data_IF_275509589734
#
_entry.id   IF_275509589734
#
_cell.length_a   1.000
_cell.length_b   1.000
_cell.length_c   1.000
_cell.angle_alpha   90.00
_cell.angle_beta   90.00
_cell.angle_gamma   90.00
#
_symmetry.space_group_name_H-M   'P 1'
#
loop_
_entity.id
_entity.type
_entity.pdbx_description
1 polymer ?
#
# COMPACT_ATOMS: atom_id res chain seq x y z
N UNK A 1 -39.28 30.78 -44.07
CA UNK A 1 -37.91 30.09 -43.64
C UNK A 1 -37.28 30.23 -44.72
N UNK A 2 -36.35 30.65 -44.66
CA UNK A 2 -35.17 30.66 -45.84
C UNK A 2 -34.30 29.89 -46.40
N UNK A 3 -34.37 29.12 -47.45
CA UNK A 3 -33.79 28.28 -48.04
C UNK A 3 -32.18 27.96 -47.28
N UNK A 4 -31.69 29.32 -47.53
CA UNK A 4 -29.99 28.87 -46.86
C UNK A 4 -29.87 28.41 -45.14
N UNK A 5 -31.01 27.98 -44.59
CA UNK A 5 -30.93 28.38 -42.94
C UNK A 5 -31.26 26.92 -42.89
N UNK A 6 -31.66 25.85 -43.52
CA UNK A 6 -32.19 24.69 -43.83
C UNK A 6 -30.99 23.66 -44.62
N UNK A 7 -30.03 24.50 -44.99
CA UNK A 7 -28.43 23.69 -45.89
C UNK A 7 -27.66 23.89 -44.53
N UNK A 8 -27.73 25.22 -43.92
CA UNK A 8 -26.54 25.51 -42.44
C UNK A 8 -27.21 24.23 -42.03
N UNK A 9 -28.33 23.90 -41.65
CA UNK A 9 -28.63 22.85 -40.41
C UNK A 9 -28.26 21.81 -40.84
N UNK A 10 -28.62 21.36 -41.98
CA UNK A 10 -28.12 19.99 -42.32
C UNK A 10 -26.47 19.79 -42.74
N UNK A 11 -25.51 20.96 -42.71
CA UNK A 11 -24.21 20.56 -42.94
C UNK A 11 -23.75 20.62 -41.42
N UNK A 12 -24.34 21.33 -40.48
CA UNK A 12 -23.90 21.08 -38.77
C UNK A 12 -24.30 19.66 -38.70
N UNK A 13 -25.54 18.96 -38.86
CA UNK A 13 -25.87 17.51 -38.81
C UNK A 13 -24.59 16.79 -39.20
N UNK A 14 -24.85 17.00 -40.27
CA UNK A 14 -23.62 15.86 -40.96
C UNK A 14 -21.93 16.10 -40.36
N UNK A 15 -21.33 16.79 -39.75
CA UNK A 15 -20.43 17.05 -39.01
C UNK A 15 -20.06 16.38 -38.19
N UNK A 16 -21.57 16.62 -37.26
CA UNK A 16 -22.07 15.98 -35.75
C UNK A 16 -21.85 14.46 -36.09
N UNK A 17 -22.44 13.56 -36.80
CA UNK A 17 -22.32 12.57 -37.37
C UNK A 17 -21.06 12.17 -37.54
N UNK A 18 -20.07 12.71 -38.11
CA UNK A 18 -18.74 12.15 -38.74
C UNK A 18 -18.00 12.50 -37.46
N UNK A 19 -17.99 12.99 -36.76
CA UNK A 19 -17.29 13.10 -34.93
C UNK A 19 -17.89 12.18 -33.75
N UNK A 20 -19.10 11.90 -34.08
CA UNK A 20 -19.91 10.54 -33.34
C UNK A 20 -20.23 11.88 -31.71
N UNK A 21 -20.30 13.25 -31.77
CA UNK A 21 -21.10 13.76 -30.95
C UNK A 21 -22.19 14.37 -30.96
N UNK A 22 -23.10 13.38 -31.76
CA UNK A 22 -24.37 13.57 -31.28
C UNK A 22 -25.34 11.95 -31.49
N UNK A 23 -24.57 11.02 -31.14
CA UNK A 23 -25.22 9.71 -31.14
C UNK A 23 -25.59 9.37 -29.22
N UNK A 24 -26.47 10.62 -28.90
CA UNK A 24 -27.24 9.93 -27.96
C UNK A 24 -28.62 9.27 -28.31
N UNK A 25 -28.26 8.15 -29.40
CA UNK A 25 -28.81 7.16 -29.89
C UNK A 25 -27.88 6.34 -29.79
N UNK A 26 -27.69 5.17 -28.72
CA UNK A 26 -27.30 4.08 -29.02
C UNK A 26 -27.02 3.07 -29.96
N UNK A 27 -25.72 3.77 -30.87
CA UNK A 27 -25.50 2.18 -31.86
C UNK A 27 -25.42 1.32 -31.68
N UNK A 28 -26.57 0.49 -31.50
CA UNK A 28 -26.41 -0.98 -31.52
C UNK A 28 -25.53 -1.34 -32.72
N UNK A 29 -24.83 -1.65 -32.41
CA UNK A 29 -23.78 -2.48 -33.18
C UNK A 29 -25.11 -3.45 -34.32
N UNK A 30 -24.11 -3.28 -35.66
CA UNK A 30 -25.24 -3.80 -36.65
C UNK A 30 -24.51 -5.40 -36.34
N UNK A 31 -24.86 -6.13 -35.28
CA UNK A 31 -24.75 -7.23 -35.18
C UNK A 31 -26.58 -7.97 -35.80
N UNK A 32 -26.45 -8.92 -36.30
CA UNK A 32 -27.67 -9.34 -36.79
C UNK A 32 -28.33 -9.57 -35.44
N UNK A 33 -29.37 -9.99 -35.58
CA UNK A 33 -30.15 -9.87 -34.32
C UNK A 33 -30.42 -11.57 -34.24
N UNK A 34 -29.94 -12.46 -34.55
CA UNK A 34 -30.37 -14.05 -34.75
C UNK A 34 -28.55 -14.96 -34.40
N UNK A 35 -27.73 -13.48 -34.02
CA UNK A 35 -26.00 -14.44 -34.31
C UNK A 35 -26.04 -14.19 -32.20
N UNK A 36 -26.06 -15.14 -31.60
CA UNK A 36 -26.00 -15.25 -30.31
C UNK A 36 -24.31 -14.64 -30.28
N UNK A 37 -24.59 -13.53 -29.29
CA UNK A 37 -23.56 -12.63 -28.98
C UNK A 37 -22.44 -13.64 -28.63
N UNK A 38 -20.98 -13.28 -28.62
CA UNK A 38 -19.81 -13.89 -28.74
C UNK A 38 -19.78 -14.13 -26.98
N UNK A 39 -19.60 -15.19 -26.23
CA UNK A 39 -19.79 -15.38 -24.61
C UNK A 39 -19.05 -14.14 -24.79
N UNK A 40 -18.79 -13.53 -23.46
CA UNK A 40 -18.16 -12.88 -22.56
C UNK A 40 -16.53 -13.36 -22.32
N UNK A 41 -15.50 -12.76 -22.86
CA UNK A 41 -14.59 -13.88 -22.52
C UNK A 41 -14.35 -14.37 -21.25
N UNK A 42 -13.75 -15.62 -20.74
CA UNK A 42 -13.59 -15.68 -19.96
C UNK A 42 -13.19 -15.13 -18.73
N UNK A 43 -13.99 -14.71 -18.01
CA UNK A 43 -12.84 -14.32 -16.54
C UNK A 43 -11.47 -14.82 -16.19
N UNK A 44 -10.90 -13.84 -16.19
CA UNK A 44 -9.32 -14.51 -15.99
C UNK A 44 -9.47 -14.82 -14.59
N UNK A 45 -7.97 -16.92 -14.64
CA UNK A 45 -8.49 -17.37 -13.55
C UNK A 45 -8.25 -16.86 -12.43
N UNK A 46 -9.16 -16.96 -11.64
CA UNK A 46 -8.86 -16.02 -10.01
C UNK A 46 -7.51 -16.68 -9.82
N UNK A 47 -6.47 -16.41 -10.06
CA UNK A 47 -5.20 -16.50 -9.03
C UNK A 47 -5.15 -16.42 -7.55
N UNK A 48 -5.66 -17.48 -7.32
CA UNK A 48 -5.57 -17.61 -5.38
C UNK A 48 -4.31 -17.29 -5.06
N UNK A 49 -4.42 -15.50 -5.02
CA UNK A 49 -2.72 -14.90 -4.42
C UNK A 49 -3.03 -15.93 -2.94
N UNK A 50 -1.75 -17.11 -3.10
CA UNK A 50 -1.31 -17.50 -2.06
C UNK A 50 -1.45 -16.34 -0.68
N UNK A 51 -1.79 -16.34 0.15
CA UNK A 51 -2.02 -15.38 1.16
C UNK A 51 -0.37 -16.13 1.96
N UNK A 52 0.53 -14.84 1.29
CA UNK A 52 1.69 -14.97 2.32
C UNK A 52 0.87 -13.71 3.28
N UNK A 53 0.74 -14.39 4.54
CA UNK A 53 0.17 -14.22 5.58
C UNK A 53 1.56 -13.61 6.08
N UNK A 54 2.10 -12.43 6.20
CA UNK A 54 2.82 -11.44 7.40
C UNK A 54 2.03 -12.11 8.52
N UNK A 55 2.88 -12.74 9.51
CA UNK A 55 2.51 -13.34 10.69
C UNK A 55 1.82 -12.50 11.74
N UNK A 56 1.47 -10.83 11.77
CA UNK A 56 1.03 -10.29 11.98
C UNK A 56 -0.50 -10.50 12.79
N UNK A 57 -1.15 -11.83 12.05
CA UNK A 57 -2.20 -12.04 12.86
C UNK A 57 -2.00 -12.44 14.02
N UNK A 58 -1.47 -11.66 15.00
CA UNK A 58 -1.61 -12.02 16.08
C UNK A 58 -2.56 -10.49 16.32
N UNK A 59 -3.84 -10.45 16.77
CA UNK A 59 -4.10 -9.55 17.05
C UNK A 59 -4.04 -9.04 18.42
N UNK A 60 -3.17 -8.03 18.18
CA UNK A 60 -2.38 -7.43 19.25
C UNK A 60 -3.16 -6.29 19.45
N UNK A 61 -3.54 -6.42 20.76
CA UNK A 61 -4.41 -5.57 21.53
C UNK A 61 -3.99 -3.92 21.32
N UNK A 62 -2.80 -3.87 21.34
CA UNK A 62 -1.52 -2.74 21.48
C UNK A 62 -0.93 -2.26 19.50
N UNK A 63 -1.54 -1.64 18.99
CA UNK A 63 -1.28 -1.49 17.56
C UNK A 63 -0.81 -0.69 17.44
N UNK A 64 0.15 0.12 18.74
CA UNK A 64 1.25 0.83 18.91
C UNK A 64 2.45 0.05 18.06
N UNK A 65 2.68 -1.14 18.95
CA UNK A 65 4.05 -1.76 19.62
C UNK A 65 4.24 -2.37 17.57
N UNK A 66 2.92 -2.52 17.20
CA UNK A 66 3.31 -2.72 15.69
C UNK A 66 4.01 -1.77 14.86
N UNK A 67 4.08 -0.66 15.31
CA UNK A 67 4.89 0.38 14.45
C UNK A 67 6.56 0.22 15.09
N UNK A 68 6.70 -0.10 15.93
CA UNK A 68 8.36 -0.31 16.77
C UNK A 68 8.64 -1.30 17.39
N UNK A 69 9.79 -1.23 18.20
CA UNK A 69 10.22 -2.42 19.02
C UNK A 69 10.09 -2.27 20.68
N UNK A 70 9.31 -2.78 20.88
CA UNK A 70 8.87 -3.05 22.65
C UNK A 70 9.36 -3.91 23.32
N UNK A 71 10.01 -5.37 22.82
CA UNK A 71 10.73 -6.27 23.13
C UNK A 71 9.79 -7.15 24.34
N UNK A 72 8.67 -7.41 23.64
CA UNK A 72 7.33 -7.66 24.12
C UNK A 72 6.82 -7.13 25.44
N UNK A 73 7.06 -5.87 25.56
CA UNK A 73 6.10 -4.82 26.77
C UNK A 73 4.89 -4.48 26.12
N UNK A 74 3.88 -4.68 26.84
CA UNK A 74 2.56 -4.33 26.31
C UNK A 74 2.08 -3.16 27.68
N UNK A 75 0.73 -2.94 26.80
CA UNK A 75 0.03 -2.20 28.38
C UNK A 75 -0.39 -2.95 29.19
N UNK A 76 -0.40 -2.83 30.32
CA UNK A 76 -0.63 -3.18 31.85
C UNK A 76 -2.32 -2.93 31.94
N UNK A 77 -3.27 -3.37 32.45
CA UNK A 77 -4.16 -3.20 33.15
C UNK A 77 -4.48 -3.72 34.18
N UNK A 78 -5.04 -3.13 35.18
CA UNK A 78 -5.27 -3.15 36.66
C UNK A 78 -6.06 -2.47 37.77
N UNK A 79 -6.09 -2.57 39.01
CA UNK A 79 -6.41 -1.39 39.78
C UNK A 79 -5.76 -0.81 40.43
N UNK A 80 -5.97 0.34 41.26
CA UNK A 80 -5.41 0.93 41.80
C UNK A 80 -6.09 0.61 43.21
N UNK A 81 -5.31 0.43 44.45
CA UNK A 81 -6.17 -0.45 45.49
C UNK A 81 -5.79 1.09 46.69
N UNK A 82 -6.64 1.42 47.70
CA UNK A 82 -6.58 2.07 48.36
C UNK A 82 -6.46 1.03 49.34
N UNK A 83 -5.51 1.89 50.61
CA UNK A 83 -5.71 1.11 52.08
C UNK A 83 -6.35 0.74 52.88
N UNK A 84 -8.02 1.40 52.44
CA UNK A 84 -9.15 0.49 52.76
C UNK A 84 -9.91 -0.62 51.77
N UNK A 85 -9.16 -0.82 50.90
CA UNK A 85 -9.55 -1.88 49.55
C UNK A 85 -10.12 -1.25 48.67
N UNK A 86 -10.45 -0.17 48.51
CA UNK A 86 -11.23 0.68 47.27
C UNK A 86 -10.52 0.11 45.98
N UNK A 87 -11.00 -0.14 44.85
CA UNK A 87 -10.03 -0.84 43.91
C UNK A 87 -10.67 0.19 42.78
N UNK A 88 -9.58 1.24 42.06
CA UNK A 88 -10.02 2.05 40.79
C UNK A 88 -8.98 1.43 39.42
N UNK A 89 -9.95 1.44 38.42
CA UNK A 89 -9.37 0.54 37.29
C UNK A 89 -7.91 2.06 37.05
N UNK A 90 -6.43 1.15 36.68
CA UNK A 90 -5.81 2.10 35.83
C UNK A 90 -5.25 0.94 34.95
N UNK A 91 -4.24 2.15 34.23
CA UNK A 91 -3.47 1.42 33.06
C UNK A 91 -1.87 1.90 33.06
N UNK A 92 -1.21 0.71 32.74
CA UNK A 92 0.41 1.33 32.79
C UNK A 92 0.62 0.96 31.53
N UNK A 93 1.40 1.65 30.98
CA UNK A 93 1.94 2.19 29.24
C UNK A 93 3.17 2.06 29.75
N UNK A 94 3.88 1.55 28.71
CA UNK A 94 5.44 1.06 28.55
C UNK A 94 6.24 2.67 28.07
N UNK A 95 7.20 2.97 28.69
CA UNK A 95 8.39 3.93 28.29
C UNK A 95 8.47 3.78 27.13
N UNK A 96 7.87 4.79 25.96
CA UNK A 96 8.16 4.33 24.69
C UNK A 96 9.04 5.82 24.28
N UNK A 97 10.11 5.95 23.66
CA UNK A 97 11.21 7.08 23.15
C UNK A 97 11.04 6.74 21.64
N UNK A 98 11.27 7.78 20.45
CA UNK A 98 11.42 7.88 18.92
C UNK A 98 13.34 8.59 19.46
N UNK A 99 13.69 7.47 18.47
CA UNK A 99 15.51 7.63 18.56
C UNK A 99 15.49 7.26 16.91
N UNK A 100 16.32 7.76 16.79
CA UNK A 100 16.96 7.37 15.31
C UNK A 100 18.43 6.87 15.65
N UNK A 101 18.24 5.19 14.77
CA UNK A 101 19.04 4.14 15.26
C UNK A 101 19.85 4.25 13.70
N UNK A 102 21.12 3.65 14.08
CA UNK A 102 22.05 3.74 12.69
C UNK A 102 21.95 2.60 12.59
N UNK A 103 21.57 2.08 11.07
CA UNK A 103 21.81 0.96 10.40
C UNK A 103 22.91 0.66 9.13
N UNK A 104 23.94 -0.38 9.36
CA UNK A 104 24.94 -0.29 8.97
C UNK A 104 24.80 -0.69 7.49
N UNK A 105 24.33 -1.50 7.38
CA UNK A 105 23.36 -2.11 6.33
C UNK A 105 22.95 -1.01 5.08
N UNK A 106 22.33 0.24 5.59
CA UNK A 106 21.70 0.58 5.15
C UNK A 106 22.63 2.17 5.07
N UNK A 107 23.63 2.47 5.45
CA UNK A 107 24.17 3.25 6.05
C UNK A 107 23.32 4.45 6.01
N UNK A 108 22.38 4.37 6.79
CA UNK A 108 21.11 5.58 7.16
C UNK A 108 20.71 5.47 8.64
N UNK A 109 20.60 6.23 8.98
CA UNK A 109 19.86 6.95 10.61
C UNK A 109 18.22 6.57 10.63
N UNK A 110 18.01 5.29 10.84
CA UNK A 110 16.10 5.12 10.52
C UNK A 110 15.48 5.80 12.07
N UNK A 111 14.44 6.32 12.21
CA UNK A 111 13.63 6.77 12.96
C UNK A 111 12.76 5.87 13.32
N UNK A 112 12.86 5.39 14.71
CA UNK A 112 11.79 4.43 15.22
C UNK A 112 11.42 4.22 16.70
N UNK A 113 9.80 4.15 17.26
CA UNK A 113 9.87 4.07 18.40
C UNK A 113 10.41 2.91 19.41
N UNK A 114 10.94 3.20 20.42
CA UNK A 114 11.94 1.94 21.04
C UNK A 114 11.22 1.98 22.90
N UNK A 115 11.27 0.96 22.77
CA UNK A 115 11.49 1.04 24.42
C UNK A 115 12.73 0.87 25.43
N UNK A 116 13.21 1.29 26.06
CA UNK A 116 14.38 1.19 26.96
C UNK A 116 15.00 -0.09 27.12
N UNK A 117 14.31 -1.70 26.96
CA UNK A 117 14.84 -3.15 27.43
C UNK A 117 14.89 -3.24 25.53
N UNK A 118 14.09 -2.84 24.68
CA UNK A 118 14.54 -2.89 23.61
C UNK A 118 16.00 -2.55 23.23
N UNK A 119 16.19 -1.42 23.66
CA UNK A 119 17.60 -0.11 23.41
C UNK A 119 18.43 -1.09 24.38
N UNK A 120 18.33 -1.78 25.43
CA UNK A 120 19.16 -2.60 26.59
C UNK A 120 19.67 -4.13 25.31
N UNK A 121 19.11 -4.75 24.99
CA UNK A 121 18.72 -5.73 24.42
C UNK A 121 19.67 -5.49 22.69
N UNK A 122 19.39 -4.44 22.19
CA UNK A 122 19.91 -4.03 20.84
C UNK A 122 21.61 -3.50 21.26
N UNK A 123 22.20 -3.20 22.63
CA UNK A 123 23.30 -3.05 22.52
C UNK A 123 24.16 -4.04 22.81
N UNK A 124 23.29 -4.78 23.88
CA UNK A 124 23.44 -6.09 24.40
C UNK A 124 24.23 -7.15 22.75
N UNK A 125 23.42 -7.03 21.22
CA UNK A 125 23.72 -7.91 20.65
C UNK A 125 24.68 -6.61 19.78
N UNK A 126 25.06 -5.88 20.00
CA UNK A 126 25.78 -5.10 18.88
C UNK A 126 25.22 -4.15 17.68
N UNK A 127 23.95 -3.71 17.95
CA UNK A 127 23.21 -2.90 16.80
C UNK A 127 22.00 -2.91 16.57
N UNK A 128 21.32 -2.35 15.84
CA UNK A 128 20.37 -2.21 15.22
C UNK A 128 19.97 -3.73 14.05
N UNK A 129 20.38 -4.11 13.60
CA UNK A 129 20.53 -4.86 12.49
C UNK A 129 21.13 -6.45 12.82
N UNK A 130 21.83 -6.33 13.76
CA UNK A 130 21.84 -7.92 14.44
C UNK A 130 21.00 -7.98 15.37
N UNK A 131 20.08 -6.91 15.84
CA UNK A 131 18.58 -7.18 16.53
C UNK A 131 18.04 -7.35 15.77
N UNK A 132 17.74 -7.02 14.58
CA UNK A 132 16.34 -7.30 13.52
C UNK A 132 16.40 -8.91 13.07
N UNK A 133 17.95 -9.25 12.59
CA UNK A 133 18.08 -10.92 11.97
C UNK A 133 17.79 -11.64 12.78
N UNK A 134 18.27 -11.46 14.25
CA UNK A 134 17.97 -12.26 15.41
C UNK A 134 16.42 -12.54 15.61
N UNK A 135 15.38 -11.61 15.46
CA UNK A 135 13.86 -11.60 15.71
C UNK A 135 13.38 -13.09 14.99
N UNK A 136 12.43 -12.98 15.50
CA UNK A 136 11.34 -13.94 15.14
C UNK A 136 10.63 -13.12 14.29
N UNK A 137 9.97 -13.84 12.39
CA UNK A 137 9.28 -12.74 11.96
C UNK A 137 7.75 -12.06 12.38
N UNK A 138 7.55 -13.63 13.52
CA UNK A 138 6.30 -13.20 13.84
C UNK A 138 5.79 -12.11 15.31
N UNK A 139 6.63 -11.82 15.74
CA UNK A 139 7.39 -10.82 16.61
C UNK A 139 7.75 -9.36 16.26
N UNK A 140 7.91 -9.39 15.23
CA UNK A 140 7.55 -8.00 14.17
C UNK A 140 6.39 -7.59 13.20
N UNK A 141 6.26 -6.48 14.16
CA UNK A 141 5.17 -5.36 13.13
C UNK A 141 5.65 -5.09 11.97
N UNK A 142 4.95 -4.99 10.83
CA UNK A 142 4.64 -4.86 9.60
C UNK A 142 5.73 -4.12 8.81
N UNK A 143 6.09 -2.46 9.61
CA UNK A 143 7.05 -2.02 8.95
C UNK A 143 8.80 -2.53 9.57
N UNK A 144 9.00 -3.27 10.62
CA UNK A 144 10.00 -3.87 11.05
C UNK A 144 10.51 -5.09 10.66
N UNK A 145 9.27 -5.79 10.25
CA UNK A 145 9.12 -6.50 8.96
C UNK A 145 10.01 -6.41 7.74
N UNK A 146 9.43 -5.52 7.45
CA UNK A 146 10.09 -4.84 6.22
C UNK A 146 11.20 -4.66 6.31
N UNK A 147 12.03 -4.01 7.22
CA UNK A 147 13.22 -3.31 7.21
C UNK A 147 14.24 -4.52 7.30
N UNK A 148 13.70 -5.35 8.36
CA UNK A 148 14.48 -6.98 8.74
C UNK A 148 14.82 -7.43 7.14
N UNK A 149 13.63 -7.48 6.21
CA UNK A 149 13.86 -8.20 5.23
C UNK A 149 14.67 -6.90 4.01
N UNK A 150 14.68 -6.01 4.05
CA UNK A 150 15.42 -4.77 3.31
C UNK A 150 17.08 -5.20 4.06
N UNK A 151 17.11 -5.28 5.04
CA UNK A 151 18.90 -5.24 5.85
C UNK A 151 18.92 -6.68 5.02
N UNK A 152 17.88 -7.71 5.50
CA UNK A 152 18.98 -9.14 4.96
C UNK A 152 19.28 -9.30 3.57
N UNK A 153 18.54 -8.67 2.75
CA UNK A 153 18.60 -8.67 1.39
C UNK A 153 20.11 -7.69 0.78
N UNK A 154 20.21 -6.48 1.33
CA UNK A 154 21.57 -6.11 1.07
C UNK A 154 22.40 -6.89 1.29
N UNK A 155 22.41 -7.39 2.45
CA UNK A 155 23.60 -8.01 3.06
C UNK A 155 23.56 -9.70 2.21
N UNK A 156 23.06 -10.00 1.60
CA UNK A 156 23.19 -10.33 0.01
C UNK A 156 24.17 -9.99 -0.80
N UNK A 157 24.08 -9.05 -1.09
CA UNK A 157 24.46 -8.60 -2.16
C UNK A 157 23.22 -8.17 -3.17
N UNK A 158 21.76 -8.09 -2.76
CA UNK A 158 21.08 -7.58 -3.87
C UNK A 158 20.84 -5.91 -3.66
N UNK A 159 20.36 -5.24 -4.60
CA UNK A 159 20.17 -3.96 -4.78
C UNK A 159 18.98 -3.44 -3.85
N UNK A 160 19.41 -2.26 -3.52
CA UNK A 160 18.60 -2.05 -2.47
C UNK A 160 17.22 -1.52 -3.27
N UNK A 161 16.28 -2.07 -3.72
CA UNK A 161 14.96 -1.65 -4.00
C UNK A 161 13.96 -0.60 -3.26
N UNK A 162 14.45 0.52 -3.03
CA UNK A 162 13.56 1.32 -2.92
C UNK A 162 12.55 1.41 -3.08
N UNK A 163 11.10 1.48 -2.26
CA UNK A 163 10.11 1.22 -2.65
C UNK A 163 9.78 2.91 -3.65
N UNK A 164 9.78 2.73 -4.97
CA UNK A 164 9.80 4.07 -5.77
C UNK A 164 9.10 5.70 -4.54
N UNK A 165 10.09 6.23 -4.91
CA UNK A 165 9.90 7.56 -4.19
C UNK A 165 8.96 8.26 -5.08
N UNK A 166 7.53 8.02 -5.33
CA UNK A 166 6.37 8.70 -5.97
C UNK A 166 5.99 9.26 -5.03
N UNK A 167 5.61 10.88 -4.67
CA UNK A 167 4.82 11.26 -3.89
C UNK A 167 3.61 10.97 -4.20
N UNK A 168 2.66 10.67 -2.94
CA UNK A 168 1.19 9.97 -3.45
C UNK A 168 0.42 10.51 -3.92
N UNK A 169 0.68 11.88 -4.41
CA UNK A 169 -0.29 12.57 -5.94
C UNK A 169 0.44 12.07 -6.93
N UNK A 170 1.46 11.76 -7.57
CA UNK A 170 2.18 11.01 -8.43
C UNK A 170 1.55 9.80 -8.52
N UNK A 171 1.60 8.70 -7.67
CA UNK A 171 1.32 7.68 -7.81
C UNK A 171 -0.32 7.47 -8.08
N UNK A 172 -1.30 8.87 -7.22
CA UNK A 172 -2.83 9.06 -8.11
C UNK A 172 -2.79 9.40 -9.30
N UNK A 173 -2.31 9.93 -9.33
CA UNK A 173 -2.36 10.44 -10.83
C UNK A 173 -1.73 9.93 -12.28
N UNK A 174 -0.78 9.21 -11.95
CA UNK A 174 -0.77 7.98 -13.23
C UNK A 174 -1.52 7.19 -12.90
N UNK A 175 -1.89 6.40 -11.59
CA UNK A 175 -3.30 4.99 -11.69
C UNK A 175 -4.42 6.41 -12.32
N UNK A 176 -4.82 7.41 -12.03
CA UNK A 176 -6.18 7.57 -12.75
C UNK A 176 -5.43 7.81 -14.38
N UNK A 177 -4.30 8.06 -14.81
CA UNK A 177 -3.72 8.44 -16.25
C UNK A 177 -3.80 7.61 -17.04
N UNK A 178 -3.20 6.09 -16.26
CA UNK A 178 -3.01 4.77 -16.96
C UNK A 178 -4.82 3.92 -16.92
N UNK A 179 -5.64 4.49 -16.16
CA UNK A 179 -6.71 4.28 -15.97
C UNK A 179 -7.72 4.59 -17.19
N UNK A 180 -7.89 5.56 -18.30
CA UNK A 180 -8.47 6.33 -18.96
C UNK A 180 -8.14 5.62 -20.03
N UNK A 181 -9.27 5.42 -21.37
CA UNK A 181 -8.71 4.88 -22.47
C UNK A 181 -8.28 5.96 -23.07
N UNK A 182 -6.73 5.36 -23.29
CA UNK A 182 -6.24 5.90 -24.00
C UNK A 182 -4.70 6.20 -23.38
N UNK A 183 -4.63 5.94 -22.19
CA UNK A 183 -3.49 5.87 -21.78
C UNK A 183 -1.83 5.10 -22.20
N UNK A 184 -1.46 5.45 -23.14
CA UNK A 184 -0.74 4.96 -24.13
C UNK A 184 -0.43 3.42 -24.21
N UNK A 185 -0.64 2.91 -25.25
CA UNK A 185 -0.25 1.61 -25.74
C UNK A 185 1.67 1.87 -26.07
N UNK A 186 2.21 1.45 -25.36
CA UNK A 186 3.73 1.46 -25.82
C UNK A 186 4.24 1.39 -27.61
N UNK A 187 4.99 2.32 -27.89
CA UNK A 187 5.15 2.64 -28.89
C UNK A 187 7.01 2.30 -28.45
N UNK A 188 7.23 1.10 -28.90
CA UNK A 188 8.40 1.07 -29.11
C UNK A 188 9.49 1.99 -29.58
N UNK A 189 10.82 2.94 -29.18
CA UNK A 189 11.65 3.55 -29.72
C UNK A 189 12.73 2.15 -30.10
N UNK A 190 12.70 1.75 -31.31
CA UNK A 190 13.16 0.74 -32.30
C UNK A 190 12.95 0.68 -33.28
N UNK A 191 13.61 1.08 -34.36
CA UNK A 191 13.36 0.93 -35.67
C UNK A 191 13.28 -0.52 -36.28
#
# INVERSE_FOLDING_TARGET
>A
MHPTLQLFAKKIREQHVKRGLFASGRLKYLYPKSDPLPDPPPKPPKIKKVKKEPPWMVQQTYKQALTGLYAGKHIQYGNQISEFGNKSRRTWRPNVQKVKLYSEALNDKIPIKVTPLALKIMDRKGGLDKYLLSMRDKDLGEPMYKLKHRIARILKGEPDIEPSKEPKKERRKRKYWLLQPGGMKNSDPGR
#
